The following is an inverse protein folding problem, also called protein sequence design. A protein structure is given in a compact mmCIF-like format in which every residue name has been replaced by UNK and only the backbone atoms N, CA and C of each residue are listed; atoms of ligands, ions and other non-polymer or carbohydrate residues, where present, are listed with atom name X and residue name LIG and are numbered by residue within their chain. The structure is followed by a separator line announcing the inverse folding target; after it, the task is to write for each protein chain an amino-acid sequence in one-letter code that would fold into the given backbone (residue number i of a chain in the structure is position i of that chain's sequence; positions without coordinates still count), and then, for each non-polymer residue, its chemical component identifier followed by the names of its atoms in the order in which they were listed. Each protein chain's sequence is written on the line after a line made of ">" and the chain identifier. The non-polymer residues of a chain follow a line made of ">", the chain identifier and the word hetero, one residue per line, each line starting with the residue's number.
data_IF_959331433464
#
_entry.id   IF_959331433464
#
_cell.length_a   1.000
_cell.length_b   1.000
_cell.length_c   1.000
_cell.angle_alpha   90.00
_cell.angle_beta   90.00
_cell.angle_gamma   90.00
#
_symmetry.space_group_name_H-M   'P 1'
#
loop_
_entity.id
_entity.type
_entity.pdbx_description
1 polymer ?
#
# COMPACT_ATOMS: atom_id res chain seq x y z
N UNK A 1 -31.44 -8.49 3.18
CA UNK A 1 -30.30 -8.82 4.41
C UNK A 1 -29.55 -9.68 3.92
N UNK A 2 -28.02 -9.63 3.84
CA UNK A 2 -26.68 -10.21 2.60
C UNK A 2 -26.26 -10.62 3.84
N UNK A 3 -26.27 -10.98 4.64
CA UNK A 3 -25.50 -11.74 5.65
C UNK A 3 -24.23 -12.67 5.46
N UNK A 4 -22.79 -12.24 5.46
CA UNK A 4 -22.01 -13.21 5.11
C UNK A 4 -21.62 -13.11 4.02
N UNK A 5 -20.82 -12.24 3.30
CA UNK A 5 -20.47 -12.35 1.98
C UNK A 5 -19.22 -12.27 1.95
N UNK A 6 -17.97 -13.22 1.97
CA UNK A 6 -16.26 -12.48 1.57
C UNK A 6 -15.50 -12.41 2.51
N UNK A 7 -15.16 -12.58 3.31
CA UNK A 7 -14.08 -12.32 3.74
C UNK A 7 -13.19 -12.70 2.51
N UNK A 8 -12.45 -11.73 1.86
CA UNK A 8 -12.00 -11.90 0.62
C UNK A 8 -10.61 -12.60 1.06
N UNK A 9 -10.23 -13.96 0.20
CA UNK A 9 -9.12 -14.73 0.54
C UNK A 9 -8.01 -13.36 0.35
N UNK A 10 -7.17 -12.96 1.16
CA UNK A 10 -6.48 -11.70 1.27
C UNK A 10 -4.99 -12.11 0.96
N UNK A 11 -4.94 -12.01 -0.56
CA UNK A 11 -3.68 -11.96 -1.46
C UNK A 11 -3.00 -10.69 -1.13
N UNK A 12 -1.47 -10.85 -1.19
CA UNK A 12 -0.91 -9.74 -0.93
C UNK A 12 -0.73 -8.52 -1.60
N UNK A 13 -1.86 -8.83 -2.48
CA UNK A 13 -1.94 -7.61 -2.94
C UNK A 13 -3.34 -7.49 -3.81
N UNK A 14 -4.15 -7.47 -2.65
CA UNK A 14 -5.55 -7.35 -2.34
C UNK A 14 -5.76 -5.86 -3.16
N UNK A 15 -7.08 -5.19 -3.50
CA UNK A 15 -7.75 -4.19 -4.10
C UNK A 15 -7.59 -3.17 -3.31
N UNK A 16 -8.05 -3.12 -2.00
CA UNK A 16 -8.00 -2.67 -0.95
C UNK A 16 -6.35 -2.24 -0.38
N UNK A 17 -5.56 -3.23 0.01
CA UNK A 17 -4.13 -3.05 -0.45
C UNK A 17 -3.41 -1.55 -0.34
N UNK A 18 -3.15 -1.38 0.45
CA UNK A 18 -2.18 0.66 0.35
C UNK A 18 -0.55 -0.47 -0.39
N UNK A 19 -0.88 0.30 -1.62
CA UNK A 19 0.97 0.43 -1.82
C UNK A 19 1.74 1.86 -1.37
N UNK A 20 3.14 1.38 -0.85
CA UNK A 20 3.78 3.01 -0.58
C UNK A 20 4.78 2.80 -0.87
N UNK A 21 5.74 3.78 -1.67
CA UNK A 21 7.21 4.15 -1.65
C UNK A 21 8.20 3.90 -0.93
N UNK A 22 8.92 3.09 -0.59
CA UNK A 22 9.96 3.28 0.48
C UNK A 22 11.01 4.29 0.49
N UNK A 23 11.14 4.92 -1.14
CA UNK A 23 11.95 5.99 -0.89
C UNK A 23 12.45 6.37 -2.45
N UNK A 24 14.30 6.97 -2.27
CA UNK A 24 14.56 7.24 -3.66
C UNK A 24 14.73 5.97 -4.30
N UNK A 25 14.35 5.73 -5.50
CA UNK A 25 15.15 5.01 -6.43
C UNK A 25 16.32 4.88 -6.94
N UNK A 26 17.19 3.85 -6.55
CA UNK A 26 18.86 3.89 -7.16
C UNK A 26 18.89 4.15 -8.19
N UNK A 27 20.23 4.55 -8.88
CA UNK A 27 20.16 4.78 -10.32
C UNK A 27 20.53 3.75 -11.26
N UNK A 28 20.64 2.96 -10.51
CA UNK A 28 21.11 1.00 -10.82
C UNK A 28 19.99 0.05 -10.81
N UNK A 29 18.97 0.50 -10.48
CA UNK A 29 17.33 -0.05 -10.91
C UNK A 29 17.35 0.10 -12.39
N UNK A 30 16.80 -1.24 -13.02
CA UNK A 30 16.31 -0.71 -14.23
C UNK A 30 14.94 -1.18 -14.37
N UNK A 31 14.33 0.00 -14.34
CA UNK A 31 12.70 0.17 -14.24
C UNK A 31 12.19 0.13 -15.59
N UNK A 32 11.03 -0.49 -15.95
CA UNK A 32 10.00 0.13 -17.26
C UNK A 32 9.43 1.62 -16.91
N UNK A 33 8.66 1.91 -17.89
CA UNK A 33 8.31 2.83 -17.72
C UNK A 33 6.91 3.11 -16.84
N UNK A 34 6.32 1.62 -16.54
CA UNK A 34 5.01 1.56 -15.64
C UNK A 34 5.53 1.66 -14.13
N UNK A 35 6.75 0.92 -13.97
CA UNK A 35 7.21 0.53 -12.93
C UNK A 35 7.63 1.70 -11.99
N UNK A 36 8.27 3.04 -12.70
CA UNK A 36 8.64 3.98 -12.68
C UNK A 36 7.92 5.13 -12.37
N UNK A 37 6.59 4.82 -13.15
CA UNK A 37 5.02 5.31 -12.98
C UNK A 37 4.46 5.10 -11.50
N UNK A 38 4.83 3.39 -11.11
CA UNK A 38 3.96 3.54 -9.79
C UNK A 38 4.82 3.68 -8.87
N UNK A 39 6.36 3.61 -8.88
CA UNK A 39 6.94 4.39 -7.65
C UNK A 39 6.78 5.75 -7.34
N UNK A 40 6.83 6.66 -8.51
CA UNK A 40 6.48 7.92 -8.66
C UNK A 40 5.05 8.57 -7.86
N UNK A 41 4.15 7.79 -8.33
CA UNK A 41 2.66 7.75 -7.48
C UNK A 41 2.62 7.43 -6.08
N UNK A 42 3.34 6.36 -6.26
CA UNK A 42 3.34 5.67 -4.79
C UNK A 42 3.67 6.59 -3.55
N UNK A 43 4.42 7.57 -3.69
CA UNK A 43 5.04 8.00 -3.09
C UNK A 43 4.17 9.08 -1.93
N UNK A 44 2.63 8.71 -2.31
CA UNK A 44 1.57 9.03 -0.90
C UNK A 44 1.23 7.27 -1.26
N UNK A 45 0.29 6.93 -0.14
CA UNK A 45 -0.28 5.84 -0.15
C UNK A 45 -1.08 5.94 -1.33
N UNK A 46 -1.56 4.72 -2.00
CA UNK A 46 -2.63 4.02 -3.22
C UNK A 46 -2.79 3.11 -2.96
N UNK A 47 -3.86 3.11 -3.41
CA UNK A 47 -4.86 1.48 -3.04
C UNK A 47 -4.10 0.54 -4.52
N UNK A 48 -4.08 -0.39 -4.90
CA UNK A 48 -4.51 -1.34 -5.58
C UNK A 48 -5.01 -1.37 -6.55
N UNK A 49 -6.37 -0.71 -6.31
CA UNK A 49 -7.12 -0.08 -7.21
C UNK A 49 -6.85 1.02 -7.98
N UNK A 50 -6.79 1.97 -7.07
CA UNK A 50 -6.41 3.51 -7.76
C UNK A 50 -5.09 3.29 -8.65
N UNK A 51 -3.87 2.55 -8.57
CA UNK A 51 -2.67 2.01 -9.27
C UNK A 51 -3.31 1.82 -10.64
N UNK A 52 -4.03 0.63 -10.48
CA UNK A 52 -5.14 0.30 -11.85
C UNK A 52 -5.58 1.27 -12.49
N UNK A 53 -6.10 1.96 -12.11
CA UNK A 53 -7.28 2.85 -12.47
C UNK A 53 -6.05 3.92 -13.00
N UNK A 54 -5.15 4.58 -12.62
CA UNK A 54 -4.17 5.78 -12.47
C UNK A 54 -3.50 5.48 -14.00
N UNK A 55 -3.24 3.97 -13.90
CA UNK A 55 -2.04 3.64 -15.28
C UNK A 55 -3.42 3.11 -16.67
N UNK A 56 -4.60 2.72 -16.67
CA UNK A 56 -4.96 2.63 -17.39
C UNK A 56 -4.60 0.73 -17.71
N UNK A 57 -4.47 -0.11 -16.25
CA UNK A 57 -3.74 -1.61 -16.90
C UNK A 57 -5.45 -2.28 -15.59
N UNK A 58 -4.88 -3.90 -16.59
CA UNK A 58 -5.62 -4.81 -15.61
C UNK A 58 -4.79 -4.84 -14.28
N UNK A 59 -5.62 -5.70 -13.22
CA UNK A 59 -5.18 -5.21 -12.11
C UNK A 59 -4.31 -6.45 -12.25
N UNK A 60 -4.74 -7.59 -12.91
CA UNK A 60 -3.94 -8.88 -12.97
C UNK A 60 -2.22 -8.52 -13.09
N UNK A 61 -1.96 -7.64 -14.01
CA UNK A 61 -0.67 -6.74 -14.86
C UNK A 61 -0.43 -6.04 -13.87
N UNK A 62 -0.75 -5.19 -13.03
CA UNK A 62 -0.75 -4.43 -11.89
C UNK A 62 0.12 -5.33 -10.99
N UNK A 63 -0.66 -6.24 -10.98
CA UNK A 63 -0.29 -7.23 -9.36
C UNK A 63 1.30 -7.70 -9.29
N UNK A 64 1.48 -8.22 -10.78
CA UNK A 64 2.73 -8.71 -11.55
C UNK A 64 3.77 -7.76 -10.89
N UNK A 65 4.27 -6.52 -11.56
CA UNK A 65 4.28 -4.87 -11.64
C UNK A 65 4.79 -4.81 -10.29
N UNK A 66 3.87 -4.77 -8.97
CA UNK A 66 4.32 -4.88 -7.43
C UNK A 66 4.68 -5.85 -7.39
N UNK A 67 4.43 -6.81 -7.47
CA UNK A 67 5.69 -7.91 -7.15
C UNK A 67 6.82 -7.87 -7.22
N UNK A 68 7.60 -7.34 -8.59
CA UNK A 68 8.70 -7.15 -9.33
C UNK A 68 9.65 -6.09 -8.19
N UNK A 69 8.47 -4.78 -8.05
CA UNK A 69 8.75 -3.82 -7.09
C UNK A 69 8.94 -3.80 -6.01
N UNK A 70 8.10 -4.90 -4.76
CA UNK A 70 8.13 -5.16 -3.70
C UNK A 70 9.49 -6.22 -3.39
N UNK A 71 9.45 -7.15 -4.54
CA UNK A 71 11.07 -7.99 -4.46
C UNK A 71 12.48 -7.18 -4.55
N UNK A 72 11.93 -5.77 -5.53
CA UNK A 72 13.19 -5.31 -5.70
C UNK A 72 13.41 -4.17 -4.20
N UNK A 73 12.32 -4.35 -3.37
CA UNK A 73 12.74 -3.36 -2.30
C UNK A 73 12.01 -1.37 -2.72
N UNK A 74 11.75 -1.53 -3.62
CA UNK A 74 11.17 0.13 -3.74
C UNK A 74 10.36 0.52 -3.50
N UNK A 75 8.76 -0.84 -3.39
CA UNK A 75 7.50 -0.46 -2.30
C UNK A 75 7.44 -1.02 -1.02
N UNK A 76 6.23 -0.89 -0.24
CA UNK A 76 5.96 -1.76 0.65
C UNK A 76 4.31 -1.98 0.79
N UNK A 77 3.65 -2.31 1.23
CA UNK A 77 2.31 -2.88 1.49
C UNK A 77 1.80 -2.63 2.84
N UNK A 78 0.54 -1.88 3.18
CA UNK A 78 -0.33 -1.87 4.41
C UNK A 78 -1.20 -2.27 4.07
N UNK A 79 -2.12 -3.54 4.49
CA UNK A 79 -3.37 -3.83 5.34
C UNK A 79 -3.93 -2.77 5.91
N UNK A 80 -4.96 -2.20 5.50
CA UNK A 80 -5.97 -0.76 5.82
C UNK A 80 -6.32 -1.61 7.40
N UNK A 81 -6.22 -0.97 8.74
CA UNK A 81 -6.33 -1.84 9.88
C UNK A 81 -7.74 -1.82 10.02
N UNK A 82 -8.29 -3.05 10.53
CA UNK A 82 -9.15 -3.18 10.95
C UNK A 82 -10.10 -2.70 12.09
N UNK A 83 -10.97 -2.48 12.74
CA UNK A 83 -11.37 -1.45 13.44
C UNK A 83 -10.96 -2.31 14.89
N UNK A 84 -10.52 -3.54 15.22
CA UNK A 84 -10.24 -4.22 16.24
C UNK A 84 -9.19 -4.06 16.57
N UNK A 85 -7.46 -3.46 15.30
CA UNK A 85 -6.54 -3.18 15.44
C UNK A 85 -6.52 -2.05 15.72
N UNK A 86 -7.10 -1.47 16.12
CA UNK A 86 -7.00 0.42 15.57
C UNK A 86 -6.61 1.05 17.78
N UNK A 87 -5.97 1.42 17.89
CA UNK A 87 -5.49 1.78 19.01
C UNK A 87 -6.43 2.61 19.93
N UNK A 88 -6.88 2.46 21.31
CA UNK A 88 -7.72 3.48 21.80
C UNK A 88 -7.36 4.62 21.56
N UNK A 89 -8.42 5.63 21.56
CA UNK A 89 -8.23 7.00 21.65
C UNK A 89 -7.54 7.36 23.25
N UNK A 90 -7.73 7.01 24.04
CA UNK A 90 -6.67 7.10 25.29
C UNK A 90 -5.33 7.00 25.01
N UNK A 91 -5.19 5.65 24.06
CA UNK A 91 -3.56 4.86 24.19
C UNK A 91 -2.52 6.48 23.08
N UNK A 92 -3.59 6.56 22.06
CA UNK A 92 -2.89 7.92 21.03
C UNK A 92 -2.71 8.66 21.73
N UNK A 93 -3.25 9.26 22.62
CA UNK A 93 -3.58 10.60 23.60
C UNK A 93 -2.45 10.93 24.28
N UNK A 94 -2.18 9.40 24.97
CA UNK A 94 -1.02 8.94 25.92
C UNK A 94 0.29 9.46 25.52
N UNK A 95 0.40 8.77 24.22
CA UNK A 95 1.32 8.80 23.12
C UNK A 95 2.24 10.31 22.70
N UNK A 96 0.72 10.71 22.15
CA UNK A 96 1.01 12.41 21.84
C UNK A 96 1.85 13.31 22.63
N UNK A 97 0.83 13.20 23.97
CA UNK A 97 1.42 13.60 25.52
C UNK A 97 3.09 13.59 25.54
N UNK A 98 3.08 12.14 25.59
CA UNK A 98 4.53 11.83 26.05
C UNK A 98 5.63 12.05 24.85
N UNK A 99 4.93 12.54 23.08
CA UNK A 99 6.17 12.87 22.04
C UNK A 99 6.53 14.11 22.25
N UNK A 100 4.88 15.08 22.61
CA UNK A 100 5.16 16.80 23.12
C UNK A 100 6.52 16.99 24.29
N UNK A 101 6.38 15.95 25.52
CA UNK A 101 7.32 16.31 26.55
C UNK A 101 8.93 16.20 26.65
N UNK A 102 9.48 15.56 25.45
CA UNK A 102 10.57 15.74 25.05
C UNK A 102 11.08 16.69 23.95
#
# INVERSE_FOLDING_TARGET
>A
MTGGRAAPERGRFDLITLVVARGPVPASAQLFPEQTAIVEMCRRPLSVAEVGAELDLPVGTVRVLLGDLLAARLIETHEPPTLAELPSEELLTELLAGLRAL
#
